data_IF_384334473083
#
_entry.id   IF_384334473083
#
_cell.length_a   1.000
_cell.length_b   1.000
_cell.length_c   1.000
_cell.angle_alpha   90.00
_cell.angle_beta   90.00
_cell.angle_gamma   90.00
#
_symmetry.space_group_name_H-M   'P 1'
#
loop_
_entity.id
_entity.type
_entity.pdbx_description
1 polymer ?
#
# COMPACT_ATOMS: atom_id res chain seq x y z
N UNK A 1 21.26 -29.65 26.98
CA UNK A 1 20.57 -28.89 28.42
C UNK A 1 19.67 -27.87 27.58
N UNK A 2 18.32 -28.09 28.28
CA UNK A 2 17.59 -26.86 27.30
C UNK A 2 16.95 -25.99 28.68
N UNK A 3 18.06 -24.60 27.81
CA UNK A 3 17.48 -23.66 28.77
C UNK A 3 15.55 -23.34 28.82
N UNK A 4 15.48 -23.54 30.01
CA UNK A 4 14.08 -23.27 29.78
C UNK A 4 14.27 -21.50 30.65
N UNK A 5 13.84 -20.70 29.04
CA UNK A 5 13.81 -18.98 29.11
C UNK A 5 12.39 -18.42 30.35
N UNK A 6 12.57 -17.90 31.51
CA UNK A 6 11.64 -17.73 32.02
C UNK A 6 10.63 -17.15 31.50
N UNK A 7 9.22 -17.22 31.88
CA UNK A 7 8.17 -16.08 30.87
C UNK A 7 8.18 -15.11 32.26
N UNK A 8 8.33 -13.73 30.87
CA UNK A 8 7.61 -12.85 31.57
C UNK A 8 6.60 -12.99 32.25
N UNK A 9 5.81 -12.07 33.25
CA UNK A 9 4.60 -12.41 34.07
C UNK A 9 3.16 -11.63 33.11
N UNK A 10 3.35 -11.82 32.03
CA UNK A 10 2.35 -11.43 30.75
C UNK A 10 1.17 -12.56 30.21
N UNK A 11 0.86 -12.95 30.53
CA UNK A 11 -0.24 -13.76 29.73
C UNK A 11 -0.17 -14.06 28.58
N UNK A 12 0.48 -15.01 27.93
CA UNK A 12 1.29 -15.75 26.74
C UNK A 12 -0.20 -16.95 26.18
N UNK A 13 -0.32 -16.80 24.85
CA UNK A 13 -0.80 -17.73 24.38
C UNK A 13 0.14 -18.69 23.38
N UNK A 14 0.64 -19.96 23.88
CA UNK A 14 1.30 -20.30 23.07
C UNK A 14 0.89 -20.89 21.83
N UNK A 15 1.49 -20.90 21.00
CA UNK A 15 1.03 -20.90 19.78
C UNK A 15 2.96 -22.00 19.29
N UNK A 16 2.22 -23.24 18.25
CA UNK A 16 3.32 -24.03 17.81
C UNK A 16 4.06 -22.77 16.58
N UNK A 17 5.81 -23.55 16.52
CA UNK A 17 6.37 -22.55 15.63
C UNK A 17 6.45 -22.84 14.53
N UNK A 18 5.16 -24.28 14.17
CA UNK A 18 5.44 -24.35 12.31
C UNK A 18 3.90 -23.62 11.91
N UNK A 19 2.86 -23.29 12.77
CA UNK A 19 1.89 -22.63 12.95
C UNK A 19 2.30 -21.44 12.63
N UNK A 20 2.77 -20.18 13.23
CA UNK A 20 3.73 -19.24 13.08
C UNK A 20 4.72 -18.71 11.92
N UNK A 21 5.35 -20.40 11.49
CA UNK A 21 6.39 -20.00 9.92
C UNK A 21 4.99 -20.12 9.08
N UNK A 22 4.15 -21.03 9.00
CA UNK A 22 2.69 -20.77 7.96
C UNK A 22 2.25 -19.62 7.75
N UNK A 23 2.21 -19.01 8.94
CA UNK A 23 1.38 -17.65 8.85
C UNK A 23 2.40 -16.49 8.27
N UNK A 24 4.14 -16.79 9.09
CA UNK A 24 4.91 -15.89 8.00
C UNK A 24 4.37 -15.69 6.90
N UNK A 25 4.84 -16.96 6.33
CA UNK A 25 5.15 -17.33 4.79
C UNK A 25 3.88 -16.60 4.06
N UNK A 26 2.77 -16.56 4.81
CA UNK A 26 1.59 -16.60 4.04
C UNK A 26 1.62 -14.90 4.26
N UNK A 27 1.70 -14.14 5.08
CA UNK A 27 2.03 -12.72 5.08
C UNK A 27 3.09 -12.12 4.04
N UNK A 28 4.26 -12.83 3.80
CA UNK A 28 5.35 -12.00 3.30
C UNK A 28 4.64 -12.85 1.88
N UNK A 29 3.87 -13.33 1.46
CA UNK A 29 3.12 -14.14 0.17
C UNK A 29 2.34 -13.06 -0.46
N UNK A 30 1.25 -12.16 0.31
CA UNK A 30 0.67 -11.22 0.21
C UNK A 30 1.13 -10.18 0.20
N UNK A 31 2.45 -9.94 1.14
CA UNK A 31 3.03 -8.50 0.71
C UNK A 31 4.36 -8.80 -1.03
N UNK A 32 4.04 -9.50 -1.11
CA UNK A 32 4.09 -9.66 -2.58
C UNK A 32 3.46 -9.42 -3.65
N UNK A 33 2.11 -9.77 -3.66
CA UNK A 33 0.85 -10.05 -4.20
C UNK A 33 0.90 -8.39 -4.67
N UNK A 34 0.91 -7.56 -2.98
CA UNK A 34 0.39 -6.50 -2.90
C UNK A 34 1.34 -5.36 -4.08
N UNK A 35 2.77 -5.89 -3.63
CA UNK A 35 3.81 -5.23 -4.72
C UNK A 35 3.42 -5.37 -6.11
N UNK A 36 2.95 -6.35 -6.32
CA UNK A 36 2.74 -6.55 -7.87
C UNK A 36 1.76 -5.87 -8.59
N UNK A 37 0.52 -5.64 -7.43
CA UNK A 37 -0.86 -5.37 -7.80
C UNK A 37 -0.62 -3.95 -8.01
N UNK A 38 0.12 -3.24 -6.91
CA UNK A 38 0.99 -1.60 -7.56
C UNK A 38 1.53 -1.64 -8.61
N UNK A 39 2.22 -2.32 -8.82
CA UNK A 39 2.63 -2.09 -10.01
C UNK A 39 2.03 -2.22 -11.58
N UNK A 40 1.09 -3.30 -11.31
CA UNK A 40 -0.21 -3.21 -12.80
C UNK A 40 -0.69 -1.98 -12.33
N UNK A 41 -1.67 -1.68 -11.27
CA UNK A 41 -1.91 -0.38 -11.02
C UNK A 41 -1.33 1.08 -11.92
N UNK A 42 -0.37 1.15 -11.42
CA UNK A 42 0.79 2.12 -11.91
C UNK A 42 0.72 2.14 -12.97
N UNK A 43 1.27 0.48 -13.95
CA UNK A 43 0.71 0.71 -15.51
C UNK A 43 0.05 1.02 -15.80
N UNK A 44 -1.39 0.74 -15.50
CA UNK A 44 -2.55 0.56 -16.16
C UNK A 44 -3.14 2.03 -16.22
N UNK A 45 -2.74 2.81 -15.42
CA UNK A 45 -2.67 4.19 -15.12
C UNK A 45 -2.22 5.09 -15.68
N UNK A 46 -1.32 4.41 -16.27
CA UNK A 46 0.22 5.47 -16.96
C UNK A 46 -0.55 5.37 -18.59
N UNK A 47 -0.77 4.02 -18.99
CA UNK A 47 -1.41 4.25 -20.29
C UNK A 47 -2.80 4.45 -20.38
N UNK A 48 -3.44 4.60 -19.36
CA UNK A 48 -4.66 5.25 -19.20
C UNK A 48 -4.57 7.14 -19.60
N UNK A 49 -3.46 7.25 -18.70
CA UNK A 49 -2.68 8.82 -18.95
C UNK A 49 -2.51 9.11 -20.35
N UNK A 50 -1.59 8.42 -20.92
CA UNK A 50 -0.71 8.77 -22.13
C UNK A 50 -2.22 8.40 -23.30
N UNK A 51 -2.94 7.57 -23.30
CA UNK A 51 -4.03 7.51 -24.00
C UNK A 51 -5.45 8.63 -24.07
N UNK A 52 -5.43 9.12 -23.20
CA UNK A 52 -6.16 10.11 -22.45
C UNK A 52 -5.67 11.83 -23.37
N UNK A 53 -4.15 12.06 -23.12
CA UNK A 53 -3.28 12.99 -23.90
C UNK A 53 -3.07 12.90 -25.22
N UNK A 54 -2.80 11.27 -25.67
CA UNK A 54 -3.15 11.13 -27.76
C UNK A 54 -4.55 11.48 -27.76
N UNK A 55 -5.60 11.46 -27.30
CA UNK A 55 -6.79 11.40 -27.72
C UNK A 55 -7.00 12.74 -27.35
N UNK A 56 -6.59 13.65 -26.42
CA UNK A 56 -6.66 15.00 -26.08
C UNK A 56 -6.16 15.91 -27.42
N UNK A 57 -4.83 15.29 -27.75
CA UNK A 57 -4.29 15.80 -29.21
C UNK A 57 -4.57 15.70 -30.04
N UNK A 58 -5.76 14.63 -30.67
CA UNK A 58 -6.02 14.18 -31.86
C UNK A 58 -7.28 15.09 -31.72
N UNK A 59 -8.14 15.16 -31.13
CA UNK A 59 -9.40 16.34 -30.65
C UNK A 59 -9.07 17.52 -30.84
N UNK A 60 -7.59 18.16 -30.75
CA UNK A 60 -7.21 19.51 -30.70
C UNK A 60 -7.24 20.12 -31.77
N UNK A 61 -7.76 19.32 -33.13
CA UNK A 61 -7.51 19.86 -34.30
C UNK A 61 -8.80 20.77 -34.70
N UNK A 62 -8.03 22.10 -35.27
CA UNK A 62 -9.01 23.16 -36.29
C UNK A 62 -9.90 22.42 -36.70
N UNK A 63 -10.43 21.89 -37.58
CA UNK A 63 -11.17 20.88 -38.64
C UNK A 63 -12.66 20.47 -37.68
N UNK A 64 -12.46 20.27 -36.20
CA UNK A 64 -13.14 19.70 -35.31
C UNK A 64 -13.54 20.94 -34.20
N UNK A 65 -12.92 21.85 -34.23
CA UNK A 65 -12.90 22.96 -33.16
C UNK A 65 -14.65 23.75 -33.23
N UNK A 66 -14.79 23.74 -34.50
CA UNK A 66 -15.94 24.35 -34.58
C UNK A 66 -17.62 23.01 -34.03
N UNK A 67 -17.45 21.97 -33.45
CA UNK A 67 -18.10 21.07 -33.38
C UNK A 67 -18.43 21.39 -31.95
N UNK A 68 -19.66 21.55 -30.77
CA UNK A 68 -20.42 22.28 -30.11
C UNK A 68 -19.83 20.39 -28.99
N UNK A 69 -20.13 19.16 -29.36
CA UNK A 69 -19.93 17.44 -28.98
C UNK A 69 -18.33 17.55 -28.96
N UNK A 70 -17.87 18.62 -29.02
CA UNK A 70 -16.11 18.88 -28.75
C UNK A 70 -15.83 19.04 -27.71
N UNK A 71 -16.03 20.23 -27.37
CA UNK A 71 -16.37 20.70 -25.88
C UNK A 71 -16.51 19.68 -24.55
N UNK A 72 -18.30 19.25 -24.83
CA UNK A 72 -17.89 17.95 -23.62
C UNK A 72 -17.05 16.76 -23.57
N UNK A 73 -16.63 16.40 -25.15
CA UNK A 73 -15.88 15.39 -24.84
C UNK A 73 -14.76 15.63 -24.00
N UNK A 74 -14.19 17.07 -24.60
CA UNK A 74 -12.79 17.77 -23.43
C UNK A 74 -13.22 17.70 -22.10
N UNK A 75 -14.56 18.11 -21.78
CA UNK A 75 -14.94 18.02 -20.00
C UNK A 75 -14.60 17.25 -19.97
N UNK A 76 -15.34 15.74 -20.24
CA UNK A 76 -15.59 14.66 -19.58
C UNK A 76 -14.22 13.84 -19.78
N UNK A 77 -12.97 14.02 -20.87
CA UNK A 77 -11.81 13.65 -20.68
C UNK A 77 -10.80 14.22 -19.33
N UNK A 78 -10.81 15.64 -19.26
CA UNK A 78 -10.78 16.06 -17.90
C UNK A 78 -11.19 16.00 -16.77
N UNK A 79 -12.68 15.77 -16.27
CA UNK A 79 -12.85 14.92 -14.93
C UNK A 79 -12.58 13.20 -15.09
N UNK A 80 -12.09 12.82 -15.93
CA UNK A 80 -11.37 11.78 -16.15
C UNK A 80 -10.35 11.30 -15.76
N UNK A 81 -9.32 11.98 -15.80
CA UNK A 81 -8.22 12.07 -15.45
C UNK A 81 -8.35 12.54 -13.81
N UNK A 82 -9.29 13.58 -13.60
CA UNK A 82 -8.93 14.01 -12.33
C UNK A 82 -9.61 12.90 -11.18
N UNK A 83 -10.67 12.17 -11.94
CA UNK A 83 -11.24 10.85 -10.89
C UNK A 83 -9.73 9.66 -10.78
N UNK A 84 -8.97 10.10 -11.89
CA UNK A 84 -7.55 9.21 -11.57
C UNK A 84 -6.73 9.48 -10.46
N UNK A 85 -7.28 10.88 -9.86
CA UNK A 85 -6.60 11.23 -8.42
C UNK A 85 -6.93 9.71 -7.07
N UNK A 86 -7.54 9.47 -7.70
CA UNK A 86 -8.13 7.68 -6.93
C UNK A 86 -7.28 7.07 -6.33
N UNK A 87 -6.28 6.99 -8.02
CA UNK A 87 -5.27 5.89 -7.73
C UNK A 87 -3.77 6.22 -6.68
N UNK A 88 -3.94 7.67 -6.35
CA UNK A 88 -2.97 7.61 -5.95
C UNK A 88 -2.71 7.53 -4.54
N UNK A 89 -4.13 7.91 -3.97
CA UNK A 89 -4.60 6.90 -2.81
C UNK A 89 -5.22 5.88 -2.46
N UNK A 90 -5.33 4.92 -3.46
CA UNK A 90 -5.18 3.60 -3.67
C UNK A 90 -3.71 2.78 -3.46
N UNK A 91 -2.32 3.43 -3.76
CA UNK A 91 -1.13 3.39 -4.39
C UNK A 91 -0.78 3.81 -2.19
N UNK A 92 -0.89 4.45 -2.05
CA UNK A 92 -0.90 4.51 -0.86
C UNK A 92 -1.48 4.06 0.31
N UNK A 93 -2.66 3.22 0.36
CA UNK A 93 -3.51 2.52 1.19
C UNK A 93 -2.59 0.67 0.72
N UNK A 94 -2.38 0.80 -0.34
CA UNK A 94 -1.45 -0.28 -0.98
C UNK A 94 -0.13 -0.37 0.39
N UNK A 95 0.32 0.82 0.00
CA UNK A 95 1.75 0.70 0.92
C UNK A 95 1.74 0.59 1.89
N UNK A 96 0.81 1.26 3.21
CA UNK A 96 0.28 0.93 4.24
C UNK A 96 -0.14 -0.70 4.78
N UNK A 97 -1.21 -0.92 3.97
CA UNK A 97 -0.88 -2.64 4.10
C UNK A 97 0.05 -3.52 4.34
N UNK A 98 1.43 -3.03 2.90
CA UNK A 98 2.70 -3.91 2.64
C UNK A 98 3.17 -3.56 4.37
N UNK A 99 3.50 -2.05 4.96
CA UNK A 99 3.95 -1.52 5.81
C UNK A 99 3.35 -2.83 7.17
N UNK A 100 1.97 -2.46 6.81
CA UNK A 100 1.84 -3.04 8.60
C UNK A 100 1.71 -4.71 7.92
N UNK A 101 1.62 -5.65 6.86
CA UNK A 101 2.12 -6.97 7.16
C UNK A 101 3.39 -7.34 7.41
N UNK A 102 4.25 -6.63 6.64
CA UNK A 102 6.13 -6.40 6.93
C UNK A 102 6.41 -7.00 8.78
N UNK A 103 5.42 -5.48 9.05
CA UNK A 103 6.18 -5.39 10.85
C UNK A 103 5.07 -6.71 11.31
N UNK A 104 4.14 -7.14 11.09
CA UNK A 104 3.16 -8.48 11.58
C UNK A 104 4.36 -9.89 11.29
N UNK A 105 5.42 -10.01 10.14
CA UNK A 105 5.49 -11.18 9.78
C UNK A 105 6.99 -11.00 10.39
N UNK A 106 7.63 -9.62 10.63
CA UNK A 106 8.73 -9.74 11.86
C UNK A 106 8.72 -9.54 13.03
N UNK A 107 7.68 -9.29 13.78
CA UNK A 107 7.00 -10.18 15.09
C UNK A 107 7.38 -11.07 15.27
N UNK A 108 6.37 -12.11 14.17
CA UNK A 108 5.98 -13.53 14.67
C UNK A 108 7.22 -13.73 14.25
N UNK A 109 8.35 -13.84 13.91
CA UNK A 109 9.67 -14.18 13.70
C UNK A 109 10.29 -13.97 14.61
N UNK A 110 10.27 -12.77 15.41
CA UNK A 110 10.80 -12.52 16.83
C UNK A 110 10.24 -12.52 18.09
N UNK A 111 9.29 -13.32 17.97
CA UNK A 111 8.38 -13.82 19.14
C UNK A 111 8.79 -15.45 19.01
N UNK A 112 9.27 -16.10 18.20
CA UNK A 112 9.48 -17.60 17.70
C UNK A 112 10.31 -17.64 17.81
N UNK A 113 11.39 -16.62 17.50
CA UNK A 113 13.00 -17.46 17.33
C UNK A 113 13.84 -17.20 18.79
N UNK A 114 12.75 -16.55 19.99
CA UNK A 114 13.18 -15.95 20.91
C UNK A 114 14.71 -14.84 21.21
N UNK A 115 14.20 -13.63 21.96
CA UNK A 115 16.04 -13.31 21.81
C UNK A 115 17.08 -13.69 22.47
N UNK A 116 17.98 -13.92 21.75
CA UNK A 116 19.42 -14.20 22.56
C UNK A 116 19.50 -13.64 23.55
N UNK A 117 19.92 -13.90 24.55
CA UNK A 117 20.82 -12.99 26.27
C UNK A 117 22.03 -12.43 25.81
N UNK A 118 22.01 -11.56 24.63
CA UNK A 118 23.08 -10.52 24.62
C UNK A 118 23.06 -10.06 22.79
N UNK A 119 21.89 -10.26 22.18
CA UNK A 119 21.27 -9.70 20.84
C UNK A 119 20.70 -8.05 21.80
N UNK A 120 21.04 -7.03 21.05
CA UNK A 120 20.44 -5.92 20.85
C UNK A 120 19.33 -5.76 20.83
N UNK A 121 18.54 -5.54 21.60
CA UNK A 121 16.45 -5.37 21.64
C UNK A 121 16.32 -4.20 20.46
N UNK A 122 17.14 -4.12 20.18
CA UNK A 122 17.68 -3.18 18.49
C UNK A 122 17.99 -3.48 17.66
N UNK A 123 17.49 -4.93 17.30
CA UNK A 123 17.04 -5.40 15.43
C UNK A 123 16.29 -4.58 15.12
N UNK A 124 16.25 -3.65 14.22
CA UNK A 124 15.74 -2.71 13.52
C UNK A 124 14.19 -3.18 13.02
N UNK A 125 13.64 -3.69 13.50
CA UNK A 125 12.10 -4.28 13.12
C UNK A 125 11.85 -3.49 12.33
N UNK A 126 10.88 -2.99 11.15
CA UNK A 126 10.27 -1.94 10.45
C UNK A 126 9.11 -1.53 11.74
N UNK A 127 8.91 -0.97 12.48
CA UNK A 127 7.64 -0.09 12.93
C UNK A 127 6.49 -0.30 12.45
N UNK A 128 5.48 -0.93 12.98
CA UNK A 128 4.45 -0.61 12.60
C UNK A 128 3.70 0.39 12.39
N UNK A 129 3.18 0.96 11.08
CA UNK A 129 2.41 2.46 11.26
C UNK A 129 1.36 2.49 12.73
N UNK A 130 1.50 3.63 13.26
CA UNK A 130 1.05 4.20 14.29
C UNK A 130 -0.47 4.56 14.24
N UNK A 131 -0.93 4.66 12.99
CA UNK A 131 -2.42 5.65 12.79
C UNK A 131 -2.95 4.07 11.58
N UNK A 132 -3.76 3.77 12.01
CA UNK A 132 -4.90 2.54 11.56
C UNK A 132 -5.57 3.18 10.10
N UNK A 133 -5.42 4.42 10.13
CA UNK A 133 -6.76 4.83 8.64
C UNK A 133 -5.55 5.97 8.38
N UNK A 134 -4.83 5.52 7.27
CA UNK A 134 -4.27 6.66 6.52
C UNK A 134 -4.59 7.69 5.47
N UNK A 135 -5.95 7.68 5.22
CA UNK A 135 -6.60 8.29 4.46
C UNK A 135 -8.14 8.59 4.79
N UNK A 136 -7.98 9.77 4.92
CA UNK A 136 -10.11 10.05 4.86
C UNK A 136 -10.58 10.96 4.36
N UNK A 137 -11.44 10.63 3.24
CA UNK A 137 -12.17 11.88 2.71
C UNK A 137 -11.98 13.23 3.06
N UNK A 138 -12.04 13.53 4.19
CA UNK A 138 -12.19 15.17 4.60
C UNK A 138 -11.01 15.64 4.70
N UNK A 139 -10.01 14.71 4.61
CA UNK A 139 -8.21 15.10 4.03
C UNK A 139 -8.02 15.64 2.52
N UNK A 140 -8.87 14.86 1.54
CA UNK A 140 -9.11 15.09 0.32
C UNK A 140 -9.93 16.53 -0.31
N UNK A 141 -11.01 16.47 0.41
CA UNK A 141 -11.73 17.64 -0.16
C UNK A 141 -10.70 19.28 0.20
N UNK A 142 -9.45 19.44 0.86
CA UNK A 142 -8.92 19.76 1.55
C UNK A 142 -7.59 20.17 0.35
N UNK A 143 -7.29 19.29 -0.40
CA UNK A 143 -6.19 19.31 -1.31
C UNK A 143 -4.91 19.47 -0.29
N UNK A 144 -4.63 19.14 0.72
CA UNK A 144 -3.60 18.66 1.33
C UNK A 144 -3.80 17.29 2.18
N UNK A 145 -3.13 16.53 1.31
CA UNK A 145 -2.56 14.75 2.14
C UNK A 145 -1.19 15.04 3.08
N UNK A 146 -1.10 14.90 4.19
CA UNK A 146 0.02 14.75 5.06
C UNK A 146 0.47 13.13 4.31
N UNK A 147 1.43 13.07 3.89
CA UNK A 147 2.24 11.55 3.38
C UNK A 147 3.03 11.01 4.01
N UNK A 148 2.56 10.13 4.89
CA UNK A 148 3.68 9.35 5.62
C UNK A 148 4.68 8.28 4.74
#
# INVERSE_FOLDING_TARGET
>A
MQSMHKPSGEPAVPMPVMVAADLQDALLVAMRDLQRLEGLLNHATQNLLDRFDETHGQLAGEALAALPQLDAARSTLRLAVTELQFHDMSSQLIAHITKILQGCAFQLAAATMGVDEGEDDSLGLPAIPDRPNPVTQSEMDAGSVELF
#
